data_IF_419354813464
#
_entry.id   IF_419354813464
#
_cell.length_a   1.000
_cell.length_b   1.000
_cell.length_c   1.000
_cell.angle_alpha   90.00
_cell.angle_beta   90.00
_cell.angle_gamma   90.00
#
_symmetry.space_group_name_H-M   'P 1'
#
loop_
_entity.id
_entity.type
_entity.pdbx_description
1 polymer ?
#
# COMPACT_ATOMS: atom_id res chain seq x y z
N UNK A 1 7.97 -3.10 -7.87
CA UNK A 1 7.10 -2.61 -7.04
C UNK A 1 6.02 -2.70 -6.90
N UNK A 2 4.68 -2.94 -6.27
CA UNK A 2 3.25 -3.53 -6.22
C UNK A 2 2.70 -2.50 -6.18
N UNK A 3 1.37 -2.57 -6.43
CA UNK A 3 -0.05 -1.35 -6.12
C UNK A 3 -0.80 -2.06 -5.63
N UNK A 4 -1.70 -1.11 -5.11
CA UNK A 4 -2.98 -1.50 -3.48
C UNK A 4 -3.86 -1.96 -4.92
N UNK A 5 -4.64 -2.76 -5.15
CA UNK A 5 -6.05 -2.97 -5.02
C UNK A 5 -6.76 -1.87 -4.81
N UNK A 6 -6.79 -1.40 -3.51
CA UNK A 6 -7.52 0.07 -3.19
C UNK A 6 -6.54 0.64 -2.29
N UNK A 7 -6.81 2.01 -2.44
CA UNK A 7 -5.88 3.13 -1.65
C UNK A 7 -6.22 2.73 0.10
N UNK A 8 -5.01 3.32 0.56
CA UNK A 8 -5.31 3.06 2.20
C UNK A 8 -6.32 4.04 2.97
N UNK A 9 -6.24 5.03 2.19
CA UNK A 9 -7.21 5.97 2.74
C UNK A 9 -8.75 5.38 2.61
N UNK A 10 -8.73 5.26 1.56
CA UNK A 10 -10.44 4.44 1.00
C UNK A 10 -10.65 3.58 2.02
N UNK A 11 -9.44 2.67 2.08
CA UNK A 11 -9.80 1.31 2.92
C UNK A 11 -10.27 1.89 4.50
N UNK A 12 -9.62 2.90 5.17
CA UNK A 12 -9.56 2.87 6.57
C UNK A 12 -11.22 3.81 6.80
N UNK A 13 -11.19 4.75 5.18
CA UNK A 13 -12.80 5.17 5.76
C UNK A 13 -13.74 4.47 5.77
N UNK A 14 -13.87 3.65 4.24
CA UNK A 14 -15.28 2.41 4.41
C UNK A 14 -14.97 1.99 6.25
N UNK A 15 -14.10 1.32 7.07
CA UNK A 15 -13.97 0.99 7.87
C UNK A 15 -13.69 1.99 9.17
N UNK A 16 -14.47 3.06 8.81
CA UNK A 16 -14.61 3.86 10.01
C UNK A 16 -13.76 4.49 10.77
N UNK A 17 -12.52 4.13 10.48
CA UNK A 17 -11.61 4.51 11.58
C UNK A 17 -10.80 5.95 11.23
N UNK A 18 -12.12 7.23 11.55
CA UNK A 18 -11.96 8.68 11.44
C UNK A 18 -12.94 8.95 12.42
N UNK A 19 -12.53 10.28 13.26
CA UNK A 19 -13.78 10.51 14.29
C UNK A 19 -14.77 11.58 13.85
N UNK A 20 -15.74 11.59 13.97
CA UNK A 20 -16.84 12.80 13.04
C UNK A 20 -16.48 13.85 13.68
N UNK A 21 -15.88 14.20 14.44
CA UNK A 21 -15.25 15.51 14.62
C UNK A 21 -14.27 16.30 14.13
N UNK A 22 -12.95 15.17 13.31
CA UNK A 22 -12.21 15.37 12.77
C UNK A 22 -12.08 15.52 11.37
N UNK A 23 -13.05 16.78 10.85
CA UNK A 23 -13.27 16.92 9.51
C UNK A 23 -11.43 16.99 8.46
N UNK A 24 -10.77 17.40 9.68
CA UNK A 24 -9.47 17.66 8.61
C UNK A 24 -9.12 16.21 8.27
N UNK A 25 -9.14 15.51 9.61
CA UNK A 25 -8.66 13.86 9.15
C UNK A 25 -9.55 13.41 7.76
N UNK A 26 -11.03 13.39 8.28
CA UNK A 26 -11.90 12.81 6.88
C UNK A 26 -11.54 13.37 5.68
N UNK A 27 -11.15 15.00 5.86
CA UNK A 27 -10.80 15.71 4.43
C UNK A 27 -9.73 14.59 3.88
N UNK A 28 -8.63 14.70 4.86
CA UNK A 28 -7.01 13.96 4.30
C UNK A 28 -7.14 13.05 3.83
N UNK A 29 -8.23 11.60 4.48
CA UNK A 29 -8.47 10.46 3.83
C UNK A 29 -9.16 10.59 2.31
N UNK A 30 -10.40 12.00 2.33
CA UNK A 30 -10.78 11.73 1.14
C UNK A 30 -9.73 12.31 -0.07
N UNK A 31 -9.61 13.26 0.07
CA UNK A 31 -8.21 13.82 -0.64
C UNK A 31 -7.31 13.13 -1.22
N UNK A 32 -7.01 11.77 -0.49
CA UNK A 32 -5.92 10.90 -0.77
C UNK A 32 -6.60 9.70 -1.23
N UNK A 33 -8.00 9.70 -1.82
CA UNK A 33 -8.44 8.15 -2.46
C UNK A 33 -8.18 8.13 -3.81
N UNK A 34 -8.65 7.50 -4.81
CA UNK A 34 -9.09 7.32 -5.92
C UNK A 34 -9.96 8.09 -6.70
N UNK A 35 -9.80 8.55 -7.93
CA UNK A 35 -11.34 9.30 -8.77
C UNK A 35 -12.34 8.13 -8.78
N UNK A 36 -11.58 6.95 -8.98
CA UNK A 36 -12.84 5.78 -9.00
C UNK A 36 -13.53 5.57 -7.50
N UNK A 37 -12.07 5.46 -6.30
CA UNK A 37 -12.60 5.08 -5.03
C UNK A 37 -13.82 6.19 -4.44
N UNK A 38 -13.30 8.01 -4.89
CA UNK A 38 -15.13 8.70 -4.77
C UNK A 38 -15.92 8.36 -5.07
N UNK A 39 -15.75 8.15 -6.54
CA UNK A 39 -17.26 7.53 -7.27
C UNK A 39 -18.34 6.62 -6.82
N UNK A 40 -17.30 5.69 -6.23
CA UNK A 40 -17.93 4.30 -5.58
C UNK A 40 -18.59 4.91 -4.14
N UNK A 41 -17.95 5.98 -3.80
CA UNK A 41 -18.71 6.44 -2.22
C UNK A 41 -19.65 6.97 -2.12
N UNK A 42 -19.78 8.11 -3.70
CA UNK A 42 -21.21 8.72 -3.66
C UNK A 42 -22.17 7.79 -4.68
N UNK A 43 -21.98 6.70 -4.98
CA UNK A 43 -22.65 5.89 -6.02
C UNK A 43 -23.48 4.92 -5.49
N UNK A 44 -23.04 4.13 -4.22
CA UNK A 44 -22.95 2.68 -4.03
C UNK A 44 -23.12 3.24 -2.36
N UNK A 45 -24.28 1.88 -1.88
CA UNK A 45 -24.37 1.46 -0.82
C UNK A 45 -23.70 1.16 0.36
N UNK A 46 -23.47 1.70 1.54
CA UNK A 46 -22.29 1.03 2.20
C UNK A 46 -21.99 -0.24 2.33
N UNK A 47 -22.71 -1.15 2.56
CA UNK A 47 -23.06 -2.38 1.95
C UNK A 47 -22.26 -3.28 1.05
N UNK A 48 -22.77 -2.47 -0.12
CA UNK A 48 -22.06 -3.11 -1.14
C UNK A 48 -20.50 -2.70 -1.11
N UNK A 49 -20.18 -1.68 -0.60
CA UNK A 49 -18.55 -1.09 -0.42
C UNK A 49 -17.89 -1.86 0.49
N UNK A 50 -18.59 -2.17 1.88
CA UNK A 50 -17.57 -3.29 2.63
C UNK A 50 -17.86 -4.70 2.33
N UNK A 51 -18.48 -5.29 1.36
CA UNK A 51 -18.59 -6.82 0.93
C UNK A 51 -17.44 -6.25 0.07
N UNK A 52 -17.20 -5.45 -1.12
CA UNK A 52 -15.96 -5.53 -1.96
C UNK A 52 -14.69 -5.71 -1.56
N UNK A 53 -14.59 -5.02 0.00
CA UNK A 53 -13.50 -5.18 1.19
C UNK A 53 -13.17 -6.74 1.30
N UNK A 54 -14.60 -7.28 1.69
CA UNK A 54 -13.90 -8.12 2.64
C UNK A 54 -14.32 -9.86 1.98
N UNK A 55 -14.85 -9.51 0.70
CA UNK A 55 -15.91 -10.74 -0.06
C UNK A 55 -17.30 -10.66 0.87
N UNK A 56 -18.11 -11.51 -0.22
CA UNK A 56 -19.35 -12.14 0.55
C UNK A 56 -19.96 -12.37 1.71
N UNK A 57 -20.57 -11.76 2.88
CA UNK A 57 -20.77 -12.50 3.96
C UNK A 57 -19.72 -12.26 4.82
N UNK A 58 -18.69 -11.69 4.52
CA UNK A 58 -17.77 -11.51 5.21
C UNK A 58 -17.90 -10.54 6.31
N UNK A 59 -17.48 -10.36 7.44
CA UNK A 59 -17.80 -9.43 8.67
C UNK A 59 -19.13 -8.48 8.37
N UNK A 60 -20.03 -8.86 8.40
CA UNK A 60 -21.32 -8.22 8.29
C UNK A 60 -21.65 -7.73 9.55
N UNK A 61 -21.81 -8.78 11.02
CA UNK A 61 -22.48 -8.34 12.76
C UNK A 61 -21.49 -8.02 13.11
N UNK A 62 -20.05 -7.70 12.94
CA UNK A 62 -18.94 -7.17 13.80
C UNK A 62 -19.44 -5.65 14.20
N UNK A 63 -18.89 -5.39 15.55
CA UNK A 63 -19.02 -3.94 15.71
C UNK A 63 -18.08 -2.91 15.00
N UNK A 64 -17.12 -3.53 14.36
CA UNK A 64 -16.37 -2.95 13.19
C UNK A 64 -17.56 -2.21 12.09
N UNK A 65 -18.26 -3.18 11.31
CA UNK A 65 -19.02 -3.11 10.40
C UNK A 65 -20.26 -2.37 10.68
N UNK A 66 -20.76 -1.91 12.04
CA UNK A 66 -21.89 -1.28 12.94
C UNK A 66 -21.16 -0.01 12.75
N UNK A 67 -20.37 -0.01 13.65
CA UNK A 67 -19.98 1.35 13.96
C UNK A 67 -19.34 2.37 12.74
N UNK A 68 -18.88 1.43 11.62
CA UNK A 68 -18.25 2.04 10.25
C UNK A 68 -19.49 2.87 9.74
N UNK A 69 -20.69 1.56 9.52
CA UNK A 69 -22.18 2.18 8.60
C UNK A 69 -22.99 3.02 9.18
N UNK A 70 -22.96 3.16 10.73
CA UNK A 70 -23.45 4.77 11.17
C UNK A 70 -22.43 5.33 11.04
N UNK A 71 -20.71 5.45 11.19
CA UNK A 71 -20.42 6.66 10.54
C UNK A 71 -20.09 7.22 8.98
N UNK A 72 -20.88 6.34 8.40
CA UNK A 72 -20.77 6.70 6.80
C UNK A 72 -21.68 7.55 6.94
N UNK A 73 -23.09 7.32 7.03
CA UNK A 73 -24.28 7.63 6.74
C UNK A 73 -24.61 8.93 7.63
N UNK A 74 -23.79 9.41 8.71
CA UNK A 74 -23.80 10.70 9.33
C UNK A 74 -22.75 11.47 7.99
N UNK A 75 -22.20 11.40 7.54
CA UNK A 75 -21.48 12.26 6.77
C UNK A 75 -22.30 12.84 5.27
N UNK A 76 -22.00 13.62 5.00
CA UNK A 76 -22.72 14.47 3.82
C UNK A 76 -21.47 14.11 2.82
N UNK A 77 -21.20 12.84 2.44
CA UNK A 77 -20.10 12.07 1.58
C UNK A 77 -20.07 13.32 0.20
N UNK A 78 -21.32 13.85 -0.65
CA UNK A 78 -21.45 14.06 -2.01
C UNK A 78 -20.44 15.99 -1.25
N UNK A 79 -21.09 16.24 -0.20
CA UNK A 79 -20.57 17.82 -0.16
C UNK A 79 -18.71 17.58 -0.03
N UNK A 80 -18.57 16.51 0.93
CA UNK A 80 -17.25 16.40 0.96
C UNK A 80 -16.20 15.58 0.16
N UNK A 81 -16.36 15.36 -0.34
CA UNK A 81 -15.84 14.75 -2.06
C UNK A 81 -15.81 16.05 -2.77
N UNK A 82 -16.67 17.25 -2.84
CA UNK A 82 -16.79 18.23 -3.62
C UNK A 82 -15.72 18.87 -2.90
N UNK A 83 -15.54 19.26 -1.76
CA UNK A 83 -14.38 19.93 -1.09
C UNK A 83 -12.68 19.27 -1.92
N UNK A 84 -13.05 18.08 -1.99
CA UNK A 84 -11.35 17.59 -1.54
C UNK A 84 -11.71 16.32 -2.95
N UNK A 85 -11.80 16.63 -4.05
CA UNK A 85 -11.48 15.91 -5.23
C UNK A 85 -10.36 15.52 -5.47
N UNK A 86 -10.01 14.03 -5.90
CA UNK A 86 -8.72 13.34 -6.06
C UNK A 86 -8.04 13.39 -6.83
N UNK A 87 -6.79 14.11 -7.10
CA UNK A 87 -5.48 13.41 -8.70
C UNK A 87 -4.78 12.79 -8.34
N UNK A 88 -5.41 11.43 -7.99
CA UNK A 88 -5.14 10.19 -8.12
C UNK A 88 -6.10 9.52 -8.91
N UNK A 89 -5.58 9.03 -9.81
CA UNK A 89 -6.34 8.06 -10.79
C UNK A 89 -6.00 6.85 -10.72
N UNK A 90 -5.13 6.16 -9.65
CA UNK A 90 -4.75 4.84 -9.50
C UNK A 90 -4.54 4.66 -7.71
N UNK A 91 -4.66 3.54 -6.98
CA UNK A 91 -3.93 3.16 -5.96
C UNK A 91 -2.44 3.21 -5.67
N UNK A 92 -1.91 3.62 -4.49
CA UNK A 92 -0.22 3.67 -4.21
C UNK A 92 0.53 2.34 -4.54
N UNK A 93 1.43 2.71 -5.57
CA UNK A 93 2.85 2.05 -5.64
C UNK A 93 3.48 1.90 -4.38
N UNK A 94 3.82 0.66 -4.01
CA UNK A 94 5.01 0.48 -2.71
C UNK A 94 5.76 -0.65 -2.85
N UNK A 95 6.91 -0.27 -2.19
CA UNK A 95 7.60 -2.14 -2.04
C UNK A 95 7.06 -3.11 -1.34
N UNK A 96 7.12 -4.28 -1.34
CA UNK A 96 6.55 -5.65 -1.11
C UNK A 96 7.11 -5.59 0.52
N UNK A 97 5.74 -5.62 1.17
CA UNK A 97 6.06 -5.62 2.76
C UNK A 97 4.98 -6.55 3.60
N UNK A 98 4.83 -7.13 4.60
CA UNK A 98 3.65 -7.16 5.14
C UNK A 98 4.14 -7.64 6.44
N UNK A 99 3.43 -8.03 7.63
CA UNK A 99 3.50 -8.37 8.59
C UNK A 99 4.51 -9.96 9.71
N UNK A 100 5.55 -9.57 10.18
CA UNK A 100 6.42 -10.52 10.37
C UNK A 100 5.64 -11.22 11.34
N UNK A 101 5.70 -12.88 11.23
CA UNK A 101 4.61 -14.07 11.79
C UNK A 101 5.80 -14.44 13.22
N UNK A 102 4.65 -14.84 13.97
CA UNK A 102 5.73 -15.02 15.47
C UNK A 102 6.97 -16.27 15.11
N UNK A 103 7.94 -15.92 15.19
CA UNK A 103 9.48 -17.05 15.05
C UNK A 103 9.87 -16.48 14.00
N UNK A 104 9.52 -16.02 13.12
CA UNK A 104 9.84 -15.54 11.86
C UNK A 104 11.01 -14.46 12.04
N UNK A 105 12.19 -14.35 11.48
CA UNK A 105 12.96 -13.33 11.16
C UNK A 105 12.51 -12.54 10.30
N UNK A 106 13.61 -11.10 9.89
CA UNK A 106 12.92 -9.79 9.70
C UNK A 106 13.20 -10.54 7.76
N UNK A 107 14.36 -11.22 7.81
CA UNK A 107 14.82 -11.70 6.50
C UNK A 107 13.60 -12.56 5.92
N UNK A 108 13.18 -13.82 6.82
CA UNK A 108 12.11 -14.77 6.46
C UNK A 108 11.06 -14.00 5.96
N UNK A 109 10.69 -12.77 6.94
CA UNK A 109 9.47 -12.27 6.51
C UNK A 109 9.36 -11.69 5.08
N UNK A 110 10.50 -11.19 4.95
CA UNK A 110 11.12 -10.19 3.60
C UNK A 110 11.13 -10.86 2.51
N UNK A 111 10.93 -12.40 2.53
CA UNK A 111 11.57 -13.28 1.28
C UNK A 111 9.91 -14.05 1.24
N UNK A 112 9.00 -14.25 2.25
CA UNK A 112 7.39 -14.64 2.13
C UNK A 112 6.71 -13.37 1.21
N UNK A 113 6.40 -12.33 2.17
CA UNK A 113 6.11 -11.27 1.85
C UNK A 113 6.06 -10.52 0.12
N UNK A 114 7.34 -11.06 0.06
CA UNK A 114 7.89 -10.42 -1.62
C UNK A 114 6.82 -11.36 -2.58
N UNK A 115 7.42 -12.97 -2.16
CA UNK A 115 6.48 -13.95 -2.74
C UNK A 115 5.55 -13.69 -2.85
N UNK A 116 4.70 -13.89 -1.43
CA UNK A 116 3.37 -13.66 -1.88
C UNK A 116 2.40 -12.55 -2.63
N UNK A 117 3.76 -11.02 -2.53
CA UNK A 117 2.77 -10.23 -3.32
C UNK A 117 3.37 -9.79 -5.02
N UNK A 118 4.08 -10.65 -5.16
CA UNK A 118 4.83 -10.97 -6.87
C UNK A 118 4.81 -11.93 -7.12
N UNK A 119 5.15 -13.31 -6.94
CA UNK A 119 4.99 -14.51 -6.81
C UNK A 119 6.67 -14.57 -7.75
N UNK A 120 7.62 -14.23 -7.18
CA UNK A 120 8.80 -14.51 -7.85
C UNK A 120 9.46 -14.70 -6.53
N UNK A 121 10.09 -16.43 -6.80
CA UNK A 121 10.79 -16.73 -5.85
C UNK A 121 11.96 -16.86 -5.60
N UNK A 122 12.64 -17.11 -4.08
CA UNK A 122 13.78 -16.93 -3.60
C UNK A 122 14.84 -17.66 -4.62
N UNK A 123 14.98 -18.91 -5.38
CA UNK A 123 15.74 -19.16 -6.10
C UNK A 123 16.53 -18.11 -7.17
N UNK A 124 15.62 -17.27 -7.29
CA UNK A 124 15.56 -15.92 -8.52
C UNK A 124 16.31 -14.78 -8.17
N UNK A 125 16.97 -14.49 -6.85
CA UNK A 125 17.73 -13.58 -6.66
C UNK A 125 18.59 -14.06 -5.39
N UNK A 126 19.48 -12.93 -5.03
CA UNK A 126 20.47 -13.22 -4.05
C UNK A 126 20.05 -11.71 -2.90
N UNK A 127 19.84 -12.19 -1.71
CA UNK A 127 19.35 -10.80 -0.48
C UNK A 127 20.81 -10.75 -0.41
N UNK A 128 21.42 -9.32 0.23
CA UNK A 128 22.28 -9.04 1.38
C UNK A 128 21.30 -8.45 2.52
N UNK A 129 21.62 -9.23 3.74
CA UNK A 129 20.92 -9.56 4.86
C UNK A 129 21.32 -8.65 5.68
N UNK A 130 22.97 -7.72 5.77
CA UNK A 130 23.41 -6.68 5.91
C UNK A 130 22.67 -5.21 5.59
N UNK A 131 22.58 -5.26 4.07
CA UNK A 131 22.02 -4.37 3.14
C UNK A 131 20.76 -3.60 3.57
N UNK A 132 20.46 -3.02 4.23
CA UNK A 132 18.73 -2.98 4.64
C UNK A 132 18.66 -1.07 4.87
N UNK A 133 17.36 -0.99 4.45
CA UNK A 133 17.14 0.57 4.74
C UNK A 133 15.65 0.54 5.77
N UNK A 134 15.32 1.51 6.48
CA UNK A 134 14.64 1.77 7.56
C UNK A 134 13.42 2.86 6.95
N UNK A 135 12.15 2.24 6.70
CA UNK A 135 11.35 3.65 6.93
C UNK A 135 10.16 3.77 8.32
N UNK A 136 9.80 4.63 9.43
CA UNK A 136 9.55 4.72 10.59
C UNK A 136 8.70 5.59 10.11
N UNK A 137 7.34 5.61 10.23
CA UNK A 137 6.59 6.60 10.09
C UNK A 137 4.82 6.27 11.16
N UNK A 138 4.61 7.74 11.44
CA UNK A 138 3.11 7.04 12.32
C UNK A 138 2.15 6.91 11.15
N UNK A 139 1.47 5.89 11.60
CA UNK A 139 -0.25 5.63 10.40
C UNK A 139 -1.12 6.66 11.03
N UNK A 140 -2.31 6.53 10.32
CA UNK A 140 -3.34 7.29 10.48
C UNK A 140 -4.59 6.48 11.62
N UNK A 141 -3.75 4.96 12.41
CA UNK A 141 -4.32 5.27 13.59
C UNK A 141 -3.44 5.66 14.70
N UNK A 142 -2.58 6.54 14.75
CA UNK A 142 -1.64 6.97 16.03
C UNK A 142 -0.93 5.97 16.21
N UNK A 143 -0.29 4.78 15.68
CA UNK A 143 0.67 3.63 15.66
C UNK A 143 1.60 3.84 14.83
N UNK A 144 2.91 4.00 15.86
CA UNK A 144 4.47 3.65 14.79
C UNK A 144 4.75 2.57 14.12
N UNK A 145 4.61 2.67 13.11
CA UNK A 145 4.95 1.59 12.22
C UNK A 145 6.56 1.83 11.50
N UNK A 146 7.04 0.54 11.44
CA UNK A 146 8.35 0.34 11.10
C UNK A 146 8.51 -0.93 9.77
N UNK A 147 9.40 0.10 8.41
CA UNK A 147 9.52 -1.30 7.59
C UNK A 147 10.88 -1.31 7.57
N UNK A 148 11.52 -2.96 7.23
CA UNK A 148 12.53 -2.89 7.26
C UNK A 148 12.63 -3.42 5.46
N UNK A 149 13.43 -2.80 4.78
CA UNK A 149 13.53 -3.40 3.89
C UNK A 149 14.75 -4.14 3.34
N UNK A 150 15.19 -5.20 2.61
CA UNK A 150 15.92 -5.55 2.09
C UNK A 150 16.54 -5.52 0.60
N UNK A 151 17.72 -5.23 0.55
CA UNK A 151 17.80 -5.62 -1.22
C UNK A 151 18.51 -6.54 -1.96
N UNK A 152 17.98 -6.84 -2.58
CA UNK A 152 18.43 -8.09 -3.52
C UNK A 152 18.52 -8.02 -5.05
N UNK A 153 19.66 -8.81 -5.43
CA UNK A 153 19.54 -8.72 -6.98
C UNK A 153 19.45 -9.80 -7.63
N UNK A 154 18.28 -10.01 -8.72
CA UNK A 154 18.44 -10.98 -9.40
C UNK A 154 19.36 -11.49 -10.00
N UNK A 155 19.36 -12.64 -9.94
CA UNK A 155 20.36 -13.62 -10.94
C UNK A 155 20.18 -13.50 -12.02
N UNK A 156 18.89 -13.23 -12.40
CA UNK A 156 18.16 -12.96 -14.21
C UNK A 156 17.13 -12.38 -13.96
N UNK A 157 16.96 -11.79 -15.43
CA UNK A 157 15.20 -10.91 -15.29
C UNK A 157 14.50 -11.70 -16.44
N UNK A 158 15.06 -12.38 -17.46
CA UNK A 158 14.77 -13.15 -18.08
C UNK A 158 13.30 -13.62 -17.96
N UNK A 159 13.32 -14.20 -16.73
CA UNK A 159 12.44 -15.52 -16.19
C UNK A 159 11.13 -14.93 -15.78
N UNK A 160 11.19 -13.40 -15.03
CA UNK A 160 10.39 -12.75 -14.49
C UNK A 160 8.89 -12.02 -15.02
N UNK A 161 8.04 -12.54 -15.02
CA UNK A 161 6.90 -11.41 -15.88
C UNK A 161 5.97 -11.25 -14.97
N UNK A 162 6.15 -10.00 -14.79
CA UNK A 162 5.63 -8.95 -13.88
C UNK A 162 4.14 -8.70 -14.28
N UNK A 163 3.75 -9.37 -15.91
CA UNK A 163 2.34 -9.09 -16.49
C UNK A 163 1.59 -10.57 -15.79
N UNK A 164 2.60 -11.42 -15.30
CA UNK A 164 1.08 -12.45 -15.39
C UNK A 164 0.16 -12.34 -14.38
N UNK A 165 -0.68 -13.22 -14.78
CA UNK A 165 -2.46 -12.88 -13.35
C UNK A 165 -1.92 -13.02 -12.49
N UNK A 166 -2.51 -12.32 -11.24
CA UNK A 166 -2.29 -12.39 -9.72
C UNK A 166 -3.56 -13.90 -9.33
N UNK A 167 -2.77 -14.00 -8.33
CA UNK A 167 -3.08 -15.27 -7.87
C UNK A 167 -4.39 -14.64 -6.96
N UNK A 168 -5.34 -15.72 -6.80
CA UNK A 168 -6.00 -15.40 -5.99
C UNK A 168 -6.43 -14.23 -4.21
N UNK A 169 -5.25 -15.07 -4.05
CA UNK A 169 -4.44 -14.41 -2.34
C UNK A 169 -3.76 -12.96 -2.92
N UNK A 170 -3.11 -12.89 -3.84
CA UNK A 170 -2.57 -11.37 -4.40
C UNK A 170 -3.25 -10.56 -4.33
N UNK A 171 -4.64 -11.00 -5.67
CA UNK A 171 -5.67 -9.94 -5.74
C UNK A 171 -6.55 -9.44 -4.60
N UNK A 172 -6.51 -10.07 -3.58
CA UNK A 172 -7.19 -9.44 -2.68
C UNK A 172 -6.28 -7.77 -1.94
N UNK A 173 -5.36 -7.72 -2.32
CA UNK A 173 -4.51 -6.72 -1.95
C UNK A 173 -3.82 -6.27 -2.59
N UNK A 174 -3.28 -6.45 -4.18
CA UNK A 174 -2.19 -6.28 -4.66
C UNK A 174 -3.41 -6.07 -6.29
N UNK A 175 -3.24 -5.16 -7.29
CA UNK A 175 -3.39 -5.11 -7.88
C UNK A 175 -2.58 -4.91 -9.40
N UNK A 176 -1.51 -4.82 -9.21
CA UNK A 176 -0.78 -4.78 -10.05
C UNK A 176 0.73 -4.99 -9.76
N UNK A 177 1.72 -5.71 -10.67
CA UNK A 177 3.33 -5.78 -10.17
C UNK A 177 3.94 -5.19 -11.20
N UNK A 178 5.39 -4.41 -10.89
CA UNK A 178 5.26 -3.92 -12.10
C UNK A 178 7.49 -3.70 -11.88
N UNK A 179 8.05 -3.49 -12.30
CA UNK A 179 9.66 -3.05 -12.93
C UNK A 179 9.14 -1.61 -12.70
N UNK A 180 10.17 -0.72 -12.35
CA UNK A 180 9.81 0.94 -12.15
C UNK A 180 11.80 1.21 -11.98
N UNK A 181 12.65 1.96 -12.28
CA UNK A 181 13.43 2.51 -12.51
C UNK A 181 13.38 3.06 -11.09
N UNK A 182 14.38 4.24 -10.69
CA UNK A 182 14.12 4.62 -9.40
C UNK A 182 13.69 6.36 -9.74
N UNK A 183 13.46 6.90 -10.89
CA UNK A 183 13.10 7.91 -11.28
C UNK A 183 11.49 7.40 -11.18
N UNK A 184 10.96 6.32 -11.66
CA UNK A 184 9.25 5.99 -12.17
C UNK A 184 9.00 5.82 -11.01
N UNK A 185 9.85 5.25 -9.78
CA UNK A 185 9.16 4.85 -8.09
C UNK A 185 9.13 6.43 -7.33
N UNK A 186 9.87 7.29 -7.76
CA UNK A 186 9.75 8.39 -6.93
C UNK A 186 9.03 9.19 -7.73
N UNK A 187 8.83 9.32 -9.05
CA UNK A 187 7.13 10.14 -9.08
C UNK A 187 5.90 8.88 -8.84
N UNK A 188 5.43 8.06 -8.20
CA UNK A 188 4.38 7.33 -8.43
C UNK A 188 3.79 6.98 -6.63
N UNK A 189 5.16 7.23 -6.12
CA UNK A 189 5.25 7.18 -4.70
C UNK A 189 4.49 8.59 -4.05
N UNK A 190 3.22 8.30 -3.43
CA UNK A 190 2.54 8.96 -3.04
C UNK A 190 3.28 10.65 -2.07
N UNK A 191 3.23 12.13 -2.20
CA UNK A 191 4.22 12.72 -1.45
C UNK A 191 4.50 13.00 -0.16
N UNK A 192 2.99 12.36 0.56
CA UNK A 192 2.78 12.35 1.91
C UNK A 192 3.87 11.59 2.43
N UNK A 193 4.00 9.96 1.77
CA UNK A 193 5.15 8.81 1.95
C UNK A 193 6.67 9.45 2.33
N UNK A 194 6.85 10.23 2.60
CA UNK A 194 8.30 11.50 3.14
C UNK A 194 9.01 10.27 3.47
N UNK A 195 8.90 9.60 4.52
CA UNK A 195 10.31 8.70 4.99
C UNK A 195 10.44 7.60 3.62
N UNK A 196 9.50 7.39 2.62
CA UNK A 196 10.02 6.39 1.49
C UNK A 196 10.52 7.03 0.60
N UNK A 197 10.37 8.02 0.29
CA UNK A 197 11.14 9.01 -0.64
C UNK A 197 12.75 9.59 -0.40
N UNK A 198 12.99 9.48 1.31
CA UNK A 198 13.86 9.75 1.91
C UNK A 198 14.64 8.08 1.46
N UNK A 199 14.01 7.13 1.99
CA UNK A 199 14.88 5.59 1.52
C UNK A 199 15.16 5.52 0.28
N UNK A 200 14.58 6.10 -1.01
CA UNK A 200 14.75 6.03 -1.89
C UNK A 200 15.48 6.88 -2.30
N UNK A 201 16.12 7.82 -1.63
CA UNK A 201 17.25 9.10 -1.87
C UNK A 201 18.92 8.17 -1.45
N UNK A 202 18.26 7.32 -0.39
CA UNK A 202 19.67 6.53 0.18
C UNK A 202 19.97 5.56 -0.62
N UNK A 203 19.00 5.07 -1.25
CA UNK A 203 19.23 3.68 -2.68
C UNK A 203 19.90 4.20 -3.84
N UNK A 204 19.31 5.82 -4.27
CA UNK A 204 20.06 6.18 -4.85
C UNK A 204 21.64 6.54 -4.89
N UNK A 205 21.96 6.84 -3.62
CA UNK A 205 22.99 7.28 -3.37
C UNK A 205 23.95 6.25 -3.08
N UNK A 206 23.40 5.19 -2.53
CA UNK A 206 23.86 3.70 -2.40
C UNK A 206 24.72 3.15 -3.64
N UNK A 207 23.78 2.90 -4.65
CA UNK A 207 23.78 2.66 -5.91
C UNK A 207 24.82 3.68 -6.36
N UNK A 208 24.93 4.93 -6.68
CA UNK A 208 25.71 5.89 -6.97
C UNK A 208 27.64 5.60 -6.83
N UNK A 209 27.28 5.45 -5.18
CA UNK A 209 28.70 5.05 -4.49
C UNK A 209 29.39 3.78 -5.27
N UNK A 210 28.31 2.87 -5.21
CA UNK A 210 29.32 1.53 -5.77
C UNK A 210 29.20 1.88 -7.27
N UNK A 211 28.89 2.15 -8.07
CA UNK A 211 28.83 2.16 -9.29
C UNK A 211 30.22 3.37 -9.39
N UNK A 212 30.70 4.13 -8.43
CA UNK A 212 31.81 4.84 -8.36
C UNK A 212 33.11 4.43 -8.18
N UNK A 213 32.64 3.20 -7.04
CA UNK A 213 33.94 2.84 -6.96
C UNK A 213 34.40 1.42 -7.47
N UNK A 214 33.63 0.70 -8.74
CA UNK A 214 33.54 -0.34 -9.77
C UNK A 214 33.88 0.34 -10.95
N UNK A 215 34.61 1.35 -11.39
CA UNK A 215 34.89 2.25 -12.08
C UNK A 215 36.40 2.12 -11.91
#
# INVERSE_FOLDING_TARGET
MVKRKDSMSYMEFIRGKYELGDMDYVNSLIGNMTVPEQKKIVEEEFDTLWTQLWGPGRDTHSAEYELSKIKYYQLDRKAIIEMNKSRYPEPEWGFPKGRRNRGESDVECAKREFWEETNITDDTYTIDENLKFVETFRGTNNILYRHIYFVALLKSSKTINTKQKLTYMQSKEISEVGWKTLSECRNVIRPHYVERLNLLTQVERMIATYQSISK
#
